data_IF_683818552658
#
_entry.id   IF_683818552658
#
_cell.length_a   1.000
_cell.length_b   1.000
_cell.length_c   1.000
_cell.angle_alpha   90.00
_cell.angle_beta   90.00
_cell.angle_gamma   90.00
#
_symmetry.space_group_name_H-M   'P 1'
#
loop_
_entity.id
_entity.type
_entity.pdbx_description
1 polymer ?
#
# COMPACT_ATOMS: atom_id res chain seq x y z
N UNK A 1 -4.18 -20.52 6.77
CA UNK A 1 -3.09 -20.15 6.04
C UNK A 1 -3.73 -19.24 4.59
N UNK A 2 -3.18 -18.19 4.64
CA UNK A 2 -3.58 -17.27 3.69
C UNK A 2 -2.49 -17.66 2.07
N UNK A 3 -2.58 -17.68 1.12
CA UNK A 3 -1.73 -18.21 -0.02
C UNK A 3 -1.99 -17.03 -0.77
N UNK A 4 -1.20 -16.43 -1.31
CA UNK A 4 -0.94 -15.60 -2.69
C UNK A 4 -2.18 -16.34 -3.82
N UNK A 5 -2.44 -16.05 -4.50
CA UNK A 5 -2.91 -16.19 -6.05
C UNK A 5 -1.96 -16.17 -7.01
N UNK A 6 -1.76 -17.16 -7.95
CA UNK A 6 -0.53 -17.21 -8.91
C UNK A 6 -0.76 -15.98 -9.82
N UNK A 7 -1.63 -15.25 -9.99
CA UNK A 7 -2.19 -13.85 -10.95
C UNK A 7 -1.11 -12.64 -9.93
N UNK A 8 -0.85 -12.58 -8.70
CA UNK A 8 0.04 -11.91 -8.01
C UNK A 8 1.43 -12.56 -7.47
N UNK A 9 1.63 -13.39 -7.79
CA UNK A 9 3.59 -13.65 -7.49
C UNK A 9 4.29 -13.06 -7.17
N UNK A 10 4.32 -11.81 -8.75
CA UNK A 10 5.06 -10.58 -9.22
C UNK A 10 5.09 -9.85 -7.89
N UNK A 11 4.27 -9.06 -6.88
CA UNK A 11 4.42 -8.74 -5.46
C UNK A 11 4.46 -9.45 -4.51
N UNK A 12 5.37 -8.77 -3.49
CA UNK A 12 5.40 -9.18 -2.21
C UNK A 12 4.16 -8.82 -1.06
N UNK A 13 3.38 -10.04 -1.07
CA UNK A 13 2.22 -9.88 -0.40
C UNK A 13 2.26 -10.38 0.73
N UNK A 14 3.32 -10.66 1.25
CA UNK A 14 3.73 -11.35 2.86
C UNK A 14 3.07 -10.31 3.92
N UNK A 15 2.05 -10.27 4.67
CA UNK A 15 1.50 -9.68 5.52
C UNK A 15 2.35 -9.31 6.41
N UNK A 16 2.78 -10.10 6.92
CA UNK A 16 3.56 -10.24 8.42
C UNK A 16 4.55 -9.12 8.35
N UNK A 17 4.64 -8.68 9.62
CA UNK A 17 5.56 -7.41 9.47
C UNK A 17 5.84 -6.03 8.71
N UNK A 18 4.67 -5.65 8.21
CA UNK A 18 4.64 -4.61 7.06
C UNK A 18 3.99 -3.64 8.49
N UNK A 19 4.36 -2.26 8.65
CA UNK A 19 4.13 -1.09 8.77
C UNK A 19 2.99 -0.19 7.91
N UNK A 20 2.11 0.22 8.01
CA UNK A 20 1.20 1.17 7.51
C UNK A 20 1.42 1.69 6.10
N UNK A 21 2.28 2.18 5.79
CA UNK A 21 3.65 2.81 4.82
C UNK A 21 3.08 1.64 3.85
N UNK A 22 3.95 1.05 3.91
CA UNK A 22 3.88 -0.54 3.18
C UNK A 22 2.68 -0.81 2.71
N UNK A 23 1.63 -1.04 3.84
CA UNK A 23 0.22 -1.58 3.41
C UNK A 23 -0.03 -0.54 2.13
N UNK A 24 0.10 0.73 2.44
CA UNK A 24 -0.84 1.90 1.28
C UNK A 24 0.40 1.66 0.14
N UNK A 25 1.35 1.59 0.31
CA UNK A 25 2.14 1.42 -0.80
C UNK A 25 1.62 0.04 -1.92
N UNK A 26 1.62 -0.82 -1.35
CA UNK A 26 0.86 -2.04 -1.85
C UNK A 26 -0.78 -1.99 -2.36
N UNK A 27 -1.23 -1.40 -1.57
CA UNK A 27 -2.78 -0.72 -2.19
C UNK A 27 -3.19 -0.29 -2.93
N UNK A 28 -1.83 0.78 -3.64
CA UNK A 28 -1.71 1.61 -4.49
C UNK A 28 -0.74 0.52 -5.93
N UNK A 29 -0.14 0.31 -5.50
CA UNK A 29 0.61 -0.42 -6.54
C UNK A 29 -0.57 -1.34 -7.52
N UNK A 30 -1.27 -2.50 -6.54
CA UNK A 30 -1.93 -3.13 -7.07
C UNK A 30 -3.20 -2.82 -7.55
N UNK A 31 -3.94 -1.50 -7.21
CA UNK A 31 -4.75 -0.86 -7.30
C UNK A 31 -4.55 -0.83 -9.38
N UNK A 32 -3.16 0.04 -9.56
CA UNK A 32 -3.06 0.09 -11.07
C UNK A 32 -2.88 -1.20 -11.64
N UNK A 33 -2.38 -2.11 -11.33
CA UNK A 33 -2.33 -3.55 -11.88
C UNK A 33 -3.63 -3.80 -11.99
N UNK A 34 -4.57 -4.06 -11.07
CA UNK A 34 -6.16 -4.73 -11.09
C UNK A 34 -6.63 -4.25 -12.25
N UNK A 35 -6.54 -2.72 -12.58
CA UNK A 35 -7.28 -1.97 -13.10
C UNK A 35 -6.74 -2.04 -14.49
N UNK A 36 -5.44 -2.19 -14.57
CA UNK A 36 -4.45 -2.48 -15.86
C UNK A 36 -4.98 -3.50 -16.57
N UNK A 37 -5.39 -5.17 -15.83
CA UNK A 37 -5.51 -6.32 -16.51
C UNK A 37 -7.60 -6.38 -16.59
N UNK A 38 -7.83 -5.76 -16.16
CA UNK A 38 -9.37 -5.71 -15.94
C UNK A 38 -10.00 -6.30 -15.16
N UNK A 39 -9.58 -6.59 -14.08
CA UNK A 39 -9.62 -8.23 -13.31
C UNK A 39 -11.27 -7.45 -12.47
N UNK A 40 -12.13 -8.72 -12.59
CA UNK A 40 -13.65 -8.44 -12.30
C UNK A 40 -13.58 -8.83 -10.68
N UNK A 41 -14.47 -7.49 -10.09
CA UNK A 41 -14.23 -7.78 -8.93
C UNK A 41 -15.07 -8.54 -8.04
N UNK A 42 -14.56 -9.12 -6.56
CA UNK A 42 -15.78 -9.70 -6.30
C UNK A 42 -17.05 -9.04 -5.66
N UNK A 43 -17.29 -7.79 -5.57
CA UNK A 43 -18.44 -7.31 -5.26
C UNK A 43 -18.33 -5.90 -5.29
N UNK A 44 -18.99 -5.12 -5.67
CA UNK A 44 -19.06 -4.01 -5.72
C UNK A 44 -20.75 -3.02 -5.12
N UNK A 45 -20.48 -1.94 -4.66
CA UNK A 45 -21.29 -0.88 -4.78
C UNK A 45 -21.38 0.53 -4.27
N UNK A 46 -22.28 1.57 -4.38
CA UNK A 46 -21.91 3.07 -3.80
C UNK A 46 -22.51 3.21 -2.39
N UNK A 47 -21.67 3.98 -1.98
CA UNK A 47 -22.25 4.14 -0.43
C UNK A 47 -23.65 5.05 -0.14
N UNK A 48 -24.39 4.81 0.66
CA UNK A 48 -25.15 5.29 1.18
C UNK A 48 -25.31 6.81 1.57
N UNK A 49 -26.40 7.93 1.44
CA UNK A 49 -27.16 8.36 2.32
C UNK A 49 -25.82 9.05 2.91
N UNK A 50 -25.66 8.38 4.43
CA UNK A 50 -24.88 8.28 5.61
C UNK A 50 -23.46 8.49 4.91
N UNK A 51 -22.81 7.74 3.43
CA UNK A 51 -21.42 8.10 3.21
C UNK A 51 -20.66 6.24 3.58
N UNK A 52 -21.93 5.21 3.91
CA UNK A 52 -21.62 4.08 4.29
C UNK A 52 -21.89 3.08 3.05
N UNK A 53 -20.49 2.05 2.84
CA UNK A 53 -20.92 1.20 1.87
C UNK A 53 -21.01 -0.74 3.01
N UNK A 54 -21.92 -1.48 2.90
CA UNK A 54 -22.01 -2.33 3.33
C UNK A 54 -21.33 -3.79 2.51
N UNK A 55 -20.57 -4.65 2.89
CA UNK A 55 -19.96 -5.87 1.62
C UNK A 55 -20.48 -6.91 2.74
N UNK A 56 -21.11 -8.36 1.92
CA UNK A 56 -21.70 -8.29 0.73
C UNK A 56 -22.38 -7.27 0.45
N UNK A 57 -22.62 -6.88 -0.42
CA UNK A 57 -24.08 -6.21 -1.40
C UNK A 57 -25.50 -6.42 -1.41
N UNK A 58 -25.04 -8.09 -1.95
CA UNK A 58 -26.38 -8.81 -1.99
C UNK A 58 -26.40 -10.23 -1.22
N UNK A 59 -26.26 -10.23 0.28
CA UNK A 59 -26.73 -11.24 0.94
C UNK A 59 -25.73 -12.29 0.77
N UNK A 60 -24.98 -12.56 0.30
CA UNK A 60 -23.40 -13.51 -0.27
C UNK A 60 -22.79 -13.44 1.03
N UNK A 61 -22.23 -14.09 1.52
CA UNK A 61 -20.80 -14.21 2.51
C UNK A 61 -19.39 -14.14 1.74
N UNK A 62 -18.64 -13.24 2.36
CA UNK A 62 -17.70 -12.77 1.83
C UNK A 62 -16.53 -14.24 2.12
N UNK A 63 -16.04 -15.06 1.58
CA UNK A 63 -14.66 -16.14 1.95
C UNK A 63 -13.35 -15.35 3.21
N UNK A 64 -13.30 -16.03 3.69
CA UNK A 64 -11.72 -15.87 4.16
C UNK A 64 -10.68 -15.30 3.79
N UNK A 65 -10.29 -14.18 3.53
CA UNK A 65 -9.04 -13.75 2.30
C UNK A 65 -8.98 -12.18 2.80
N UNK A 66 -7.86 -11.53 2.32
CA UNK A 66 -7.28 -10.19 1.99
C UNK A 66 -7.67 -9.50 0.95
N UNK A 67 -8.79 -8.20 0.67
CA UNK A 67 -9.58 -7.49 -0.12
C UNK A 67 -8.89 -6.30 0.15
N UNK A 68 -8.14 -6.23 -1.35
CA UNK A 68 -7.94 -4.90 -2.32
C UNK A 68 -9.88 -4.15 -2.28
N UNK A 69 -9.68 -2.76 -1.92
CA UNK A 69 -10.59 -2.27 -1.95
C UNK A 69 -10.13 -0.92 -2.91
N UNK A 70 -10.98 -0.64 -3.76
CA UNK A 70 -10.28 0.71 -4.75
C UNK A 70 -11.97 1.68 -4.75
N UNK A 71 -11.76 2.67 -4.42
CA UNK A 71 -12.80 3.44 -4.64
C UNK A 71 -12.86 3.96 -6.46
N UNK A 72 -13.93 4.69 -7.17
CA UNK A 72 -14.03 5.32 -7.92
C UNK A 72 -13.60 6.81 -7.69
N UNK A 73 -13.37 7.92 -8.86
CA UNK A 73 -13.43 9.04 -8.24
C UNK A 73 -15.00 9.59 -9.07
N UNK A 74 -15.23 10.31 -7.65
CA UNK A 74 -16.53 11.07 -7.59
C UNK A 74 -16.45 12.80 -7.91
N UNK A 75 -17.15 13.24 -8.62
CA UNK A 75 -16.87 14.60 -8.91
C UNK A 75 -18.14 15.59 -8.18
N UNK A 76 -18.18 16.47 -7.05
CA UNK A 76 -19.21 17.16 -6.49
C UNK A 76 -18.54 18.71 -5.81
N UNK A 77 -19.41 19.53 -6.93
CA UNK A 77 -19.48 20.59 -6.01
C UNK A 77 -17.78 21.40 -6.53
N UNK A 78 -17.83 20.73 -8.01
CA UNK A 78 -16.42 21.72 -8.46
C UNK A 78 -15.33 20.74 -8.12
N UNK A 79 -15.01 20.02 -7.00
CA UNK A 79 -14.00 19.17 -6.74
C UNK A 79 -14.09 17.28 -6.71
N UNK A 80 -13.25 17.23 -7.24
CA UNK A 80 -12.70 15.94 -7.84
C UNK A 80 -12.59 15.45 -6.14
N UNK A 81 -13.08 13.92 -5.79
CA UNK A 81 -12.77 13.02 -4.74
C UNK A 81 -12.31 11.84 -5.01
N UNK A 82 -10.83 11.47 -5.07
CA UNK A 82 -10.38 10.20 -5.30
C UNK A 82 -10.06 9.70 -3.95
N UNK A 83 -10.70 8.03 -3.71
CA UNK A 83 -10.66 7.26 -2.77
C UNK A 83 -8.95 6.71 -2.42
N UNK A 84 -8.56 6.74 -1.66
CA UNK A 84 -6.97 5.69 -1.27
C UNK A 84 -7.29 4.38 -1.36
N UNK A 85 -7.17 3.48 -2.01
CA UNK A 85 -7.05 2.16 -1.90
C UNK A 85 -6.59 1.42 -0.99
N UNK A 86 -7.10 0.71 -0.29
CA UNK A 86 -6.76 -0.42 0.80
C UNK A 86 -7.10 -1.19 1.04
N UNK A 87 -6.73 -2.43 1.58
CA UNK A 87 -6.92 -3.82 2.18
C UNK A 87 -7.55 -3.67 3.37
N UNK A 88 -8.55 -4.81 3.17
CA UNK A 88 -9.32 -5.23 3.89
C UNK A 88 -8.80 -7.09 4.52
N UNK A 89 -8.85 -7.28 5.86
CA UNK A 89 -8.23 -8.94 5.95
C UNK A 89 -9.60 -9.37 6.57
N UNK A 90 -10.19 -10.86 5.97
CA UNK A 90 -11.52 -10.74 6.49
C UNK A 90 -11.41 -12.35 7.47
N UNK A 91 -11.28 -13.16 8.37
CA UNK A 91 -11.61 -12.01 9.80
C UNK A 91 -10.22 -11.37 9.70
N UNK A 92 -10.49 -10.77 10.56
CA UNK A 92 -9.28 -9.94 11.25
C UNK A 92 -9.17 -10.15 13.29
N UNK A 93 -7.82 -10.37 13.69
CA UNK A 93 -8.09 -10.77 15.44
C UNK A 93 -8.06 -8.98 15.42
N UNK A 94 -8.69 -9.38 17.10
CA UNK A 94 -8.98 -8.42 17.92
C UNK A 94 -7.55 -8.63 18.46
N UNK A 95 -6.41 -8.07 18.81
CA UNK A 95 -5.38 -8.55 19.53
C UNK A 95 -5.77 -7.69 20.82
N UNK A 96 -6.46 -7.27 21.07
CA UNK A 96 -6.79 -7.06 23.32
C UNK A 96 -7.73 -8.13 23.45
N UNK A 97 -8.62 -8.65 22.53
CA UNK A 97 -9.76 -9.64 23.41
C UNK A 97 -8.58 -10.65 23.09
N UNK A 98 -8.32 -11.34 22.03
CA UNK A 98 -8.07 -12.32 21.25
C UNK A 98 -9.13 -12.79 20.47
N UNK A 99 -10.09 -12.37 20.11
CA UNK A 99 -10.81 -12.84 19.00
C UNK A 99 -11.07 -12.66 17.67
N UNK A 100 -11.59 -13.66 16.71
CA UNK A 100 -12.27 -13.32 15.51
C UNK A 100 -13.01 -12.22 15.27
N UNK A 101 -12.87 -11.03 14.63
CA UNK A 101 -13.78 -10.13 14.16
C UNK A 101 -13.98 -10.28 12.91
N UNK A 102 -15.36 -10.86 12.26
CA UNK A 102 -15.56 -11.12 11.27
C UNK A 102 -16.59 -9.46 10.56
N UNK A 103 -17.04 -8.55 11.40
CA UNK A 103 -17.77 -7.49 10.99
C UNK A 103 -16.02 -6.20 10.79
N UNK A 104 -15.86 -5.97 9.69
CA UNK A 104 -14.67 -5.02 10.13
C UNK A 104 -15.22 -3.86 9.49
N UNK A 105 -15.32 -2.64 9.63
CA UNK A 105 -15.41 -1.51 9.90
C UNK A 105 -14.08 -0.62 9.29
N UNK A 106 -13.91 -0.11 8.07
CA UNK A 106 -12.94 0.78 7.83
C UNK A 106 -13.48 2.41 7.61
N UNK A 107 -12.62 3.30 7.64
CA UNK A 107 -12.53 4.46 7.25
C UNK A 107 -11.99 4.98 5.81
N UNK A 108 -12.73 5.25 5.00
CA UNK A 108 -11.92 5.35 3.92
C UNK A 108 -11.22 7.08 3.67
N UNK A 109 -9.95 7.08 3.73
CA UNK A 109 -9.13 8.17 3.27
C UNK A 109 -9.57 8.48 1.71
N UNK A 110 -9.35 9.71 1.58
CA UNK A 110 -9.72 10.17 0.02
C UNK A 110 -8.72 11.74 0.01
N UNK A 111 -8.58 11.93 -1.28
CA UNK A 111 -7.72 13.35 -1.35
C UNK A 111 -8.95 14.07 -2.06
N UNK A 112 -9.08 15.52 -1.91
CA UNK A 112 -9.97 16.52 -2.50
C UNK A 112 -9.09 17.26 -3.29
N UNK A 113 -9.57 17.58 -5.04
CA UNK A 113 -8.75 18.75 -5.38
C UNK A 113 -9.70 19.22 -6.36
N UNK A 114 -9.44 20.15 -6.87
CA UNK A 114 -10.43 21.27 -7.65
C UNK A 114 -10.31 20.53 -8.77
N UNK A 115 -12.18 20.90 -9.58
CA UNK A 115 -11.41 19.74 -10.94
C UNK A 115 -10.97 21.09 -11.52
N UNK A 116 -9.64 20.68 -12.55
CA UNK A 116 -9.56 21.57 -13.47
C UNK A 116 -10.27 22.01 -14.73
N UNK A 117 -9.57 22.96 -15.16
CA UNK A 117 -10.37 24.36 -16.01
C UNK A 117 -10.41 23.58 -17.23
N UNK A 118 -11.11 23.16 -18.46
CA UNK A 118 -10.85 22.40 -19.38
C UNK A 118 -9.78 23.48 -20.51
N UNK A 119 -8.83 22.21 -20.68
CA UNK A 119 -7.72 21.98 -21.51
C UNK A 119 -6.21 22.47 -20.42
N UNK A 120 -6.81 22.17 -19.27
CA UNK A 120 -5.40 21.57 -18.05
C UNK A 120 -4.95 20.92 -18.76
N UNK A 121 -3.10 21.18 -18.80
CA UNK A 121 -2.61 19.97 -18.85
C UNK A 121 -1.38 19.93 -17.29
N UNK A 122 -1.22 18.64 -17.27
CA UNK A 122 -0.41 17.79 -15.97
C UNK A 122 1.02 17.28 -16.32
N UNK A 123 1.96 17.38 -16.34
CA UNK A 123 3.03 16.67 -15.99
C UNK A 123 3.57 15.71 -15.43
N UNK A 124 3.56 13.87 -15.80
CA UNK A 124 3.76 13.06 -14.99
C UNK A 124 5.42 12.88 -15.19
N UNK A 125 5.97 12.17 -13.98
CA UNK A 125 7.44 11.44 -14.73
C UNK A 125 7.44 9.89 -14.09
N UNK A 126 8.44 9.38 -14.48
CA UNK A 126 8.83 8.24 -13.87
C UNK A 126 9.95 7.90 -13.37
N UNK A 127 10.39 7.45 -12.18
CA UNK A 127 11.92 7.35 -11.93
C UNK A 127 11.85 5.47 -11.67
N UNK A 128 13.13 4.84 -12.04
CA UNK A 128 13.13 3.32 -11.65
C UNK A 128 14.15 3.74 -11.00
N UNK A 129 13.89 2.59 -9.44
CA UNK A 129 14.92 2.54 -8.41
C UNK A 129 15.30 0.72 -8.75
N UNK A 130 16.30 0.43 -8.24
CA UNK A 130 16.78 -1.14 -7.75
C UNK A 130 17.32 -1.37 -6.75
N UNK A 131 16.68 -1.88 -5.78
CA UNK A 131 17.23 -2.75 -4.59
C UNK A 131 17.82 -4.07 -4.34
N UNK A 132 18.70 -4.21 -4.87
CA UNK A 132 19.53 -5.30 -5.16
C UNK A 132 20.65 -5.76 -3.94
N UNK A 133 20.28 -5.38 -2.84
CA UNK A 133 21.06 -5.68 -1.37
C UNK A 133 22.93 -5.27 -2.13
N UNK A 134 23.37 -4.31 -3.17
CA UNK A 134 24.53 -4.66 -4.24
C UNK A 134 24.86 -5.56 -4.70
N UNK A 135 23.94 -6.34 -5.46
CA UNK A 135 24.43 -7.28 -7.13
C UNK A 135 23.79 -6.46 -7.52
N UNK A 136 24.53 -5.46 -8.31
CA UNK A 136 24.39 -4.35 -9.36
C UNK A 136 24.60 -4.91 -10.86
N UNK A 137 25.21 -6.26 -10.70
CA UNK A 137 25.54 -6.93 -11.82
C UNK A 137 23.89 -8.01 -12.45
N UNK A 138 22.97 -8.21 -11.35
CA UNK A 138 21.64 -8.82 -11.84
C UNK A 138 20.41 -8.35 -12.52
N UNK A 139 20.80 -6.60 -12.37
CA UNK A 139 19.53 -6.29 -13.05
C UNK A 139 19.09 -6.01 -14.60
N UNK A 140 18.16 -6.23 -15.30
CA UNK A 140 18.09 -5.82 -16.53
C UNK A 140 18.39 -4.65 -17.57
N UNK A 141 18.85 -4.68 -18.44
CA UNK A 141 19.75 -3.32 -19.40
C UNK A 141 18.93 -2.90 -19.48
N UNK A 142 17.17 -3.01 -19.56
CA UNK A 142 15.87 -2.55 -19.65
C UNK A 142 14.91 -2.67 -18.96
N UNK A 143 13.90 -2.22 -18.59
CA UNK A 143 12.63 -2.27 -18.49
C UNK A 143 11.37 -1.51 -19.32
N UNK A 144 10.18 -2.32 -19.15
CA UNK A 144 8.92 -1.27 -19.65
C UNK A 144 8.01 -1.07 -18.68
N UNK A 145 7.97 0.68 -18.74
CA UNK A 145 6.92 0.85 -18.15
C UNK A 145 5.23 1.32 -18.70
N UNK A 146 4.24 1.32 -18.38
CA UNK A 146 3.16 1.44 -19.26
C UNK A 146 2.70 3.00 -18.09
N UNK A 147 2.23 3.99 -18.96
CA UNK A 147 1.65 5.33 -18.56
C UNK A 147 0.05 4.81 -18.60
N UNK A 148 -1.06 4.76 -17.25
CA UNK A 148 -1.86 4.64 -17.60
C UNK A 148 -3.05 5.68 -17.63
N UNK A 149 -4.08 6.04 -18.28
CA UNK A 149 -5.19 7.19 -18.18
C UNK A 149 -6.63 5.85 -17.68
N UNK A 150 -6.99 6.17 -16.84
CA UNK A 150 -8.22 6.19 -15.62
C UNK A 150 -7.98 4.47 -16.08
N UNK A 151 -7.12 3.80 -15.57
CA UNK A 151 -6.44 1.98 -15.74
C UNK A 151 -6.16 1.59 -17.02
N UNK A 152 -6.19 2.77 -18.29
CA UNK A 152 -6.13 1.93 -19.67
C UNK A 152 -4.67 2.55 -20.25
N UNK A 153 -3.85 1.65 -20.68
CA UNK A 153 -2.72 2.12 -21.27
C UNK A 153 -2.25 3.35 -21.99
N UNK A 154 -2.19 3.87 -21.63
CA UNK A 154 -2.32 4.97 -22.76
C UNK A 154 -0.79 5.53 -23.35
N UNK A 155 0.49 5.15 -22.53
CA UNK A 155 1.73 5.35 -23.60
C UNK A 155 2.46 3.99 -22.66
N UNK A 156 3.65 3.81 -23.44
CA UNK A 156 4.82 2.72 -22.86
C UNK A 156 5.57 3.17 -23.52
N UNK A 157 7.23 3.20 -22.33
CA UNK A 157 8.05 3.40 -22.25
C UNK A 157 9.13 2.62 -22.20
N UNK A 158 10.63 2.90 -22.56
CA UNK A 158 11.19 2.06 -21.57
C UNK A 158 12.47 2.62 -21.09
N UNK A 159 12.94 2.45 -20.00
CA UNK A 159 13.69 2.78 -19.57
C UNK A 159 15.40 1.89 -18.96
N UNK A 160 15.99 2.66 -19.61
CA UNK A 160 17.43 2.08 -18.70
C UNK A 160 18.80 2.91 -18.69
N UNK A 161 19.85 2.28 -18.56
CA UNK A 161 20.86 3.34 -18.28
C UNK A 161 21.13 4.60 -19.16
N UNK A 162 20.45 4.32 -20.39
CA UNK A 162 20.60 5.48 -21.43
C UNK A 162 19.95 6.48 -21.13
N UNK A 163 18.81 6.47 -20.77
CA UNK A 163 17.91 7.80 -20.11
C UNK A 163 17.82 7.97 -18.63
N UNK A 164 19.13 7.43 -18.34
CA UNK A 164 18.89 7.42 -16.39
C UNK A 164 18.13 6.71 -16.13
N UNK A 165 17.23 5.96 -16.29
CA UNK A 165 16.62 5.29 -15.16
C UNK A 165 15.13 5.91 -15.47
N UNK A 166 14.58 7.51 -16.09
CA UNK A 166 13.69 8.13 -15.44
C UNK A 166 12.78 8.39 -17.08
N UNK A 167 11.69 8.87 -17.34
CA UNK A 167 11.08 9.29 -18.36
C UNK A 167 10.40 10.65 -17.95
N UNK A 168 9.58 11.54 -18.40
CA UNK A 168 8.57 12.70 -18.40
C UNK A 168 7.51 12.68 -19.61
N UNK A 169 6.66 12.61 -19.09
CA UNK A 169 5.24 12.99 -20.04
C UNK A 169 4.99 14.41 -19.64
N UNK A 170 4.79 15.16 -20.75
CA UNK A 170 4.31 16.47 -20.52
C UNK A 170 2.91 16.79 -21.42
N UNK A 171 2.08 17.70 -20.80
CA UNK A 171 0.76 17.91 -21.92
C UNK A 171 0.17 17.01 -21.51
N UNK A 172 -0.17 16.06 -20.47
CA UNK A 172 -0.94 15.38 -20.05
C UNK A 172 -2.51 15.74 -19.63
N UNK A 173 -3.72 15.13 -19.96
CA UNK A 173 -5.05 15.80 -19.34
C UNK A 173 -4.86 15.88 -18.05
N UNK A 174 -5.24 16.75 -17.18
CA UNK A 174 -5.33 16.86 -15.75
C UNK A 174 -6.39 16.52 -15.37
N UNK A 175 -7.93 15.83 -16.28
CA UNK A 175 -9.15 15.54 -15.63
C UNK A 175 -8.59 14.40 -15.25
N UNK A 176 -7.36 13.64 -16.37
CA UNK A 176 -7.50 12.25 -16.10
C UNK A 176 -6.78 11.53 -15.05
N UNK A 177 -6.81 10.27 -14.27
CA UNK A 177 -5.99 9.64 -13.25
C UNK A 177 -4.85 9.15 -14.24
N UNK A 178 -4.33 9.67 -13.10
CA UNK A 178 -2.40 8.84 -14.05
C UNK A 178 -1.82 7.98 -13.31
N UNK A 179 -1.87 6.69 -13.18
CA UNK A 179 -0.90 5.56 -12.71
C UNK A 179 0.27 5.05 -14.00
N UNK A 180 0.74 4.09 -13.09
CA UNK A 180 1.90 3.45 -14.10
C UNK A 180 2.18 1.61 -13.64
N UNK A 181 2.25 1.08 -14.40
CA UNK A 181 2.62 -0.19 -14.18
C UNK A 181 4.08 -0.51 -14.97
N UNK A 182 4.65 -1.39 -14.58
CA UNK A 182 5.81 -1.98 -14.22
C UNK A 182 5.32 -3.76 -15.74
N UNK A 183 5.99 -3.46 -16.47
CA UNK A 183 6.31 -5.50 -17.45
C UNK A 183 7.12 -5.95 -16.10
N UNK A 184 6.45 -7.29 -15.94
CA UNK A 184 7.22 -8.06 -14.68
C UNK A 184 8.64 -8.21 -15.25
N UNK A 185 9.33 -8.23 -14.17
CA UNK A 185 10.79 -8.48 -13.73
C UNK A 185 10.98 -9.88 -13.39
N UNK A 186 11.68 -10.47 -14.08
CA UNK A 186 11.98 -11.66 -13.76
C UNK A 186 12.76 -11.92 -12.43
N UNK A 187 12.87 -12.72 -11.29
CA UNK A 187 13.15 -12.52 -9.91
C UNK A 187 13.37 -11.39 -8.70
N UNK A 188 12.44 -10.25 -9.17
CA UNK A 188 12.02 -9.37 -8.72
C UNK A 188 10.47 -8.95 -8.48
N UNK A 189 10.71 -8.55 -7.69
CA UNK A 189 9.21 -7.98 -6.49
C UNK A 189 9.00 -6.20 -7.26
N UNK A 190 7.38 -6.01 -7.71
CA UNK A 190 7.68 -4.16 -7.94
C UNK A 190 7.18 -3.79 -6.81
N UNK A 191 7.39 -2.76 -6.53
CA UNK A 191 6.75 -1.24 -5.79
C UNK A 191 6.40 -0.06 -5.77
N UNK A 192 5.59 0.54 -6.53
CA UNK A 192 4.85 1.90 -6.92
C UNK A 192 4.95 2.51 -6.14
N UNK A 193 5.14 3.93 -5.94
CA UNK A 193 4.94 5.03 -5.15
C UNK A 193 4.64 5.99 -5.64
N UNK A 194 3.72 7.35 -5.39
CA UNK A 194 4.06 8.34 -6.04
C UNK A 194 4.66 9.51 -5.26
N UNK A 195 5.40 10.31 -5.11
CA UNK A 195 5.86 11.55 -4.91
C UNK A 195 5.53 13.09 -5.87
N UNK A 196 5.01 13.48 -5.32
CA UNK A 196 4.33 15.03 -6.25
C UNK A 196 3.80 14.26 -7.52
N UNK A 197 4.85 14.78 -8.88
CA UNK A 197 4.65 14.13 -10.16
C UNK A 197 5.37 13.13 -10.56
N UNK A 198 6.37 12.53 -9.46
CA UNK A 198 7.12 11.43 -10.28
C UNK A 198 6.06 9.83 -9.35
N UNK A 199 6.26 8.92 -10.20
CA UNK A 199 6.09 7.81 -10.33
C UNK A 199 7.34 7.24 -9.35
N UNK A 200 7.63 6.53 -8.35
CA UNK A 200 8.64 5.74 -7.95
C UNK A 200 8.65 4.42 -8.37
N UNK A 201 9.33 3.50 -9.20
CA UNK A 201 9.05 2.02 -9.49
C UNK A 201 10.14 1.61 -8.55
N UNK A 202 10.49 0.56 -7.45
CA UNK A 202 11.19 0.25 -7.36
C UNK A 202 10.95 -1.40 -7.51
N UNK A 203 12.14 -1.74 -7.56
CA UNK A 203 12.16 -3.70 -7.83
C UNK A 203 13.43 -3.78 -6.78
N UNK A 204 12.50 -4.80 -5.96
CA UNK A 204 13.15 -5.33 -4.70
C UNK A 204 13.57 -7.00 -5.69
N UNK A 205 14.98 -7.38 -5.36
CA UNK A 205 15.67 -8.75 -5.74
C UNK A 205 14.82 -9.68 -4.33
N UNK A 206 14.52 -10.61 -4.83
CA UNK A 206 13.40 -11.57 -4.45
C UNK A 206 14.99 -12.34 -3.77
N UNK A 207 15.06 -12.81 -2.71
CA UNK A 207 15.84 -13.70 -1.94
C UNK A 207 16.07 -15.18 -2.45
N UNK A 208 17.17 -15.73 -3.13
CA UNK A 208 17.72 -16.62 -3.65
C UNK A 208 16.99 -17.83 -2.56
N UNK A 209 15.75 -18.68 -3.06
CA UNK A 209 15.07 -20.15 -2.30
C UNK A 209 16.67 -21.29 -2.72
N UNK A 210 17.57 -20.75 -1.96
CA UNK A 210 17.57 -22.20 -1.64
C UNK A 210 16.98 -23.14 -1.26
N UNK A 211 16.21 -23.83 -1.77
CA UNK A 211 15.16 -25.14 -0.97
C UNK A 211 16.44 -26.25 -0.91
N UNK A 212 17.15 -26.09 -0.16
CA UNK A 212 17.42 -27.30 1.01
C UNK A 212 16.73 -27.61 1.90
N UNK A 213 15.82 -29.01 1.28
CA UNK A 213 14.90 -29.11 2.26
C UNK A 213 15.75 -29.31 3.39
N UNK A 214 15.41 -29.10 4.76
CA UNK A 214 16.12 -29.12 5.68
C UNK A 214 15.83 -30.38 6.45
N UNK A 215 17.13 -31.55 6.49
CA UNK A 215 17.32 -32.43 6.59
C UNK A 215 16.60 -32.52 7.85
N UNK A 216 16.33 -34.01 8.45
CA UNK A 216 15.62 -33.90 9.80
C UNK A 216 16.46 -33.86 10.60
N UNK A 217 17.35 -32.78 11.49
CA UNK A 217 18.49 -32.98 12.34
C UNK A 217 17.93 -34.29 13.37
N UNK A 218 18.41 -35.31 13.14
CA UNK A 218 18.32 -36.68 14.32
C UNK A 218 18.25 -35.80 15.81
N UNK A 219 17.25 -36.24 16.94
CA UNK A 219 17.49 -35.67 18.47
C UNK A 219 18.65 -36.27 18.65
N UNK A 220 19.57 -34.88 19.51
CA UNK A 220 20.25 -36.03 19.94
C UNK A 220 20.21 -35.51 21.42
N UNK A 221 20.56 -37.22 22.52
CA UNK A 221 19.73 -37.77 23.31
C UNK A 221 20.14 -36.59 23.94
N UNK A 222 19.24 -36.27 25.22
CA UNK A 222 18.74 -35.23 26.04
C UNK A 222 19.71 -35.26 27.24
N UNK A 223 20.78 -34.68 26.68
CA UNK A 223 21.54 -34.37 28.22
C UNK A 223 21.22 -33.71 29.66
N UNK A 224 20.84 -34.02 30.53
CA UNK A 224 20.62 -34.19 32.30
C UNK A 224 20.05 -32.48 32.22
N UNK A 225 19.20 -32.12 33.04
CA UNK A 225 18.75 -30.57 33.20
C UNK A 225 19.66 -30.00 34.53
N UNK A 226 20.62 -28.99 34.10
CA UNK A 226 20.80 -28.01 34.81
C UNK A 226 20.13 -26.71 35.49
N UNK A 227 19.91 -26.84 36.65
CA UNK A 227 19.13 -25.89 37.57
C UNK A 227 18.36 -24.64 36.78
N UNK A 228 17.30 -24.42 36.98
CA UNK A 228 16.39 -23.21 35.97
C UNK A 228 17.33 -21.84 36.52
N UNK A 229 17.75 -20.87 35.43
CA UNK A 229 17.90 -19.74 35.75
C UNK A 229 17.05 -19.19 35.78
N UNK A 230 16.78 -18.06 36.92
CA UNK A 230 15.85 -16.97 37.02
C UNK A 230 15.44 -16.08 35.40
N UNK A 231 14.28 -16.50 35.06
CA UNK A 231 13.91 -15.42 33.82
C UNK A 231 14.08 -14.20 34.09
N UNK A 232 15.22 -13.47 33.31
CA UNK A 232 15.39 -11.94 33.57
C UNK A 232 14.08 -11.83 32.61
N UNK A 233 12.83 -11.15 32.53
CA UNK A 233 12.33 -10.06 31.23
C UNK A 233 12.82 -8.94 30.25
N UNK A 234 12.73 -8.93 29.51
CA UNK A 234 13.25 -8.20 28.77
C UNK A 234 12.85 -7.03 29.00
N UNK A 235 13.47 -5.76 29.27
CA UNK A 235 12.93 -4.26 29.88
C UNK A 235 12.97 -3.85 28.12
N UNK A 236 11.91 -4.14 27.42
CA UNK A 236 11.32 -3.27 26.68
C UNK A 236 10.84 -2.05 27.52
N UNK A 237 12.30 -0.83 27.21
CA UNK A 237 12.00 0.35 27.62
C UNK A 237 11.21 1.16 27.17
N UNK A 238 9.78 1.10 27.11
CA UNK A 238 8.84 1.86 26.52
C UNK A 238 9.34 3.30 27.01
N UNK A 239 10.03 4.12 26.17
CA UNK A 239 10.19 5.31 26.59
C UNK A 239 8.85 6.26 27.19
N UNK A 240 8.46 6.24 27.83
CA UNK A 240 6.81 6.84 28.82
C UNK A 240 7.31 8.94 28.17
N UNK A 241 8.19 9.41 27.82
CA UNK A 241 8.26 11.16 27.59
C UNK A 241 7.69 11.25 26.77
N UNK A 242 7.88 10.52 25.61
CA UNK A 242 7.25 11.15 23.96
C UNK A 242 5.44 11.62 24.38
N UNK A 243 4.74 10.65 24.90
CA UNK A 243 3.52 10.63 25.45
C UNK A 243 3.11 11.89 25.82
N UNK A 244 3.57 11.84 26.96
CA UNK A 244 3.26 13.38 27.78
C UNK A 244 3.87 14.82 26.87
N UNK A 245 4.62 14.87 26.01
CA UNK A 245 5.19 15.51 25.34
C UNK A 245 4.09 15.81 24.23
N UNK A 246 3.39 14.85 23.66
CA UNK A 246 2.42 14.83 22.63
C UNK A 246 0.88 15.37 23.36
N UNK A 247 0.46 15.06 24.69
CA UNK A 247 -0.20 15.23 25.53
C UNK A 247 -0.71 17.06 26.09
N UNK A 248 1.05 17.22 25.90
CA UNK A 248 0.87 18.60 26.65
C UNK A 248 0.83 19.64 25.32
N UNK A 249 1.42 19.11 24.29
CA UNK A 249 1.31 19.89 22.89
C UNK A 249 -0.35 20.23 22.43
N UNK A 250 -0.90 18.83 22.43
CA UNK A 250 -2.45 18.89 22.70
C UNK A 250 -2.85 20.08 22.99
N UNK A 251 -2.90 19.78 24.57
CA UNK A 251 -3.18 21.36 25.28
C UNK A 251 -3.17 22.26 25.18
N UNK A 252 -1.75 22.77 24.38
CA UNK A 252 -1.43 24.30 23.75
C UNK A 252 -2.14 24.39 23.08
N UNK A 253 -2.39 23.61 22.23
CA UNK A 253 -3.14 23.50 20.66
C UNK A 253 -4.70 24.05 21.23
N UNK A 254 -5.06 23.74 22.49
CA UNK A 254 -6.90 23.56 22.53
C UNK A 254 -7.00 24.87 23.54
N UNK A 255 -5.65 25.50 23.96
CA UNK A 255 -6.09 26.54 25.16
C UNK A 255 -5.54 27.58 24.01
N UNK A 256 -4.72 27.87 22.79
CA UNK A 256 -4.76 28.74 21.98
C UNK A 256 -6.00 29.08 21.11
N UNK A 257 -6.62 27.78 20.51
CA UNK A 257 -7.45 27.47 20.19
C UNK A 257 -9.52 28.49 21.03
N UNK A 258 -9.04 28.30 21.92
CA UNK A 258 -10.15 29.19 23.10
C UNK A 258 -10.01 30.40 23.13
N UNK A 259 -8.59 31.00 22.95
CA UNK A 259 -8.03 32.34 22.90
C UNK A 259 -8.67 32.66 21.15
N UNK A 260 -7.95 32.41 20.73
CA UNK A 260 -8.87 33.01 19.69
C UNK A 260 -10.33 33.82 19.14
N UNK A 261 -11.01 32.73 19.88
CA UNK A 261 -12.47 32.97 20.04
C UNK A 261 -12.82 33.47 20.77
N UNK A 262 -12.10 34.02 21.55
CA UNK A 262 -12.50 35.46 22.45
C UNK A 262 -12.30 36.60 21.79
N UNK A 263 -11.22 36.64 20.75
CA UNK A 263 -11.09 38.11 20.32
C UNK A 263 -11.63 38.66 19.08
N UNK A 264 -12.85 37.65 18.67
CA UNK A 264 -13.96 37.99 17.87
C UNK A 264 -15.14 38.16 18.23
N UNK A 265 -15.55 38.69 19.66
CA UNK A 265 -16.83 38.69 20.05
C UNK A 265 -16.76 40.42 20.24
#
# INVERSE_FOLDING_TARGET
>A
ELTVRSEFDEFDLDIRGKNDRRWREMAQTLESYVLRREFTPTDSGKTDKTGMLTFPTQGKTLAAGLYLVIGERHTQGGNDYDAEPFFALLPTQDLENNEWVYDVSANVKFSKTPVPDDGDTVTRKVLKVWDDDGAENSCPQEITVELLRNGKVYDTVKLSEKNNWRYTWLDLDADARWSVTEKTVSGYTVSITREGITFVVTNTKKPDRTDTPDTPVKPSNPSKPSSPAKPTLPQTGAVWWHVEALALSGLVFLILGALDRKTEA
#
